data_IF_102624224748
#
_entry.id   IF_102624224748
#
_cell.length_a   1.000
_cell.length_b   1.000
_cell.length_c   1.000
_cell.angle_alpha   90.00
_cell.angle_beta   90.00
_cell.angle_gamma   90.00
#
_symmetry.space_group_name_H-M   'P 1'
#
loop_
_entity.id
_entity.type
_entity.pdbx_description
1 polymer ?
#
# COMPACT_ATOMS: atom_id res chain seq x y z
N UNK A 1 -7.07 -8.95 9.56
CA UNK A 1 -6.47 -7.66 8.44
C UNK A 1 -7.40 -6.97 7.86
N UNK A 2 -8.11 -6.06 7.70
CA UNK A 2 -9.06 -5.93 7.25
C UNK A 2 -8.94 -4.41 7.01
N UNK A 3 -9.59 -4.22 5.58
CA UNK A 3 -9.20 -2.41 5.10
C UNK A 3 -9.51 -1.56 5.91
N UNK A 4 -9.02 -0.44 6.00
CA UNK A 4 -9.36 0.45 7.20
C UNK A 4 -10.14 1.96 6.02
N UNK A 5 -9.28 2.22 4.89
CA UNK A 5 -9.36 3.20 4.15
C UNK A 5 -9.10 3.01 2.67
N UNK A 6 -9.54 3.95 1.89
CA UNK A 6 -8.96 4.26 0.40
C UNK A 6 -9.32 5.62 0.56
N UNK A 7 -7.89 6.49 0.68
CA UNK A 7 -7.72 8.21 -0.07
C UNK A 7 -6.52 7.68 -0.86
N UNK A 8 -7.09 9.15 -1.85
CA UNK A 8 -5.80 10.02 -2.30
C UNK A 8 -5.46 11.44 -1.80
N UNK A 9 -3.88 10.61 -1.61
CA UNK A 9 -3.13 11.92 -0.87
C UNK A 9 -2.53 12.89 -1.98
N UNK A 10 -2.74 14.20 -2.00
CA UNK A 10 -1.62 15.25 -2.57
C UNK A 10 -0.24 15.64 -1.42
N UNK A 11 0.63 15.43 -1.87
CA UNK A 11 1.67 16.03 -0.84
C UNK A 11 2.43 17.10 -1.53
N UNK A 12 3.25 17.76 -0.71
CA UNK A 12 4.17 18.84 -1.07
C UNK A 12 4.96 18.77 -0.15
N UNK A 13 6.79 18.87 -0.51
CA UNK A 13 7.75 19.02 0.51
C UNK A 13 7.27 20.50 1.43
N UNK A 14 7.67 20.68 2.19
CA UNK A 14 7.42 21.95 3.09
C UNK A 14 8.79 22.58 2.48
N UNK A 15 9.98 21.93 2.41
CA UNK A 15 11.70 22.80 2.24
C UNK A 15 11.87 22.68 0.90
N UNK A 16 10.85 22.84 -0.23
CA UNK A 16 10.55 22.65 -1.39
C UNK A 16 10.75 24.32 -2.12
N UNK A 17 11.49 24.73 -2.86
CA UNK A 17 11.39 26.04 -3.50
C UNK A 17 10.44 26.08 -5.00
N UNK A 18 9.49 27.05 -4.64
CA UNK A 18 8.83 27.19 -5.42
C UNK A 18 9.45 27.45 -7.15
N UNK A 19 10.24 27.79 -7.28
CA UNK A 19 11.26 27.53 -8.60
C UNK A 19 11.20 25.90 -8.65
N UNK A 20 11.81 25.34 -8.00
CA UNK A 20 12.01 23.57 -7.79
C UNK A 20 10.23 23.14 -8.55
N UNK A 21 9.49 23.51 -7.93
CA UNK A 21 8.53 23.25 -7.83
C UNK A 21 8.10 23.35 -9.25
N UNK A 22 8.26 24.80 -9.80
CA UNK A 22 7.88 24.77 -11.05
C UNK A 22 8.62 24.38 -12.39
N UNK A 23 9.94 24.33 -11.92
CA UNK A 23 10.86 23.16 -13.29
C UNK A 23 10.11 21.60 -13.24
N UNK A 24 9.63 21.03 -11.74
CA UNK A 24 9.43 19.68 -12.02
C UNK A 24 8.46 19.45 -12.38
N UNK A 25 7.10 20.28 -12.50
CA UNK A 25 6.18 20.24 -12.91
C UNK A 25 6.11 20.85 -14.14
N UNK A 26 6.94 21.55 -15.08
CA UNK A 26 7.13 21.89 -16.77
C UNK A 26 7.80 20.76 -17.10
N UNK A 27 9.04 20.10 -16.46
CA UNK A 27 9.70 18.67 -16.64
C UNK A 27 8.67 17.21 -16.82
N UNK A 28 7.73 17.06 -16.15
CA UNK A 28 7.32 15.62 -15.72
C UNK A 28 5.57 15.92 -16.19
N UNK A 29 5.21 16.96 -15.81
CA UNK A 29 3.67 17.29 -15.94
C UNK A 29 2.93 16.69 -14.31
N UNK A 30 1.91 16.71 -14.28
CA UNK A 30 0.96 16.46 -12.80
C UNK A 30 0.89 15.20 -12.85
N UNK A 31 1.70 14.20 -13.77
CA UNK A 31 1.15 12.76 -13.98
C UNK A 31 2.58 11.91 -13.13
N UNK A 32 3.76 12.69 -12.66
CA UNK A 32 4.47 11.81 -11.91
C UNK A 32 4.95 12.56 -10.48
N UNK A 33 5.29 11.29 -9.56
CA UNK A 33 5.36 11.04 -8.39
C UNK A 33 7.03 12.05 -8.10
N UNK A 34 7.48 12.28 -7.32
CA UNK A 34 8.98 12.98 -7.39
C UNK A 34 8.79 13.11 -5.82
N UNK A 35 9.83 13.15 -5.03
CA UNK A 35 10.32 13.94 -4.04
C UNK A 35 9.28 15.11 -3.32
N UNK A 36 9.45 15.77 -4.15
CA UNK A 36 9.31 17.76 -4.00
C UNK A 36 7.65 17.48 -3.87
N UNK A 37 6.74 17.06 -5.01
CA UNK A 37 5.45 16.56 -5.14
C UNK A 37 5.00 15.64 -5.65
N UNK A 38 3.91 15.02 -5.47
CA UNK A 38 3.09 14.09 -6.18
C UNK A 38 1.86 13.77 -5.65
N UNK A 39 1.31 12.45 -5.82
CA UNK A 39 -0.31 11.84 -5.62
C UNK A 39 -0.28 10.52 -5.19
N UNK A 40 -0.14 10.13 -4.13
CA UNK A 40 -0.85 8.63 -4.03
C UNK A 40 -2.40 8.12 -4.07
N UNK A 41 -2.59 7.41 -4.42
CA UNK A 41 -3.55 6.41 -4.35
C UNK A 41 -3.30 5.72 -3.08
N UNK A 42 -4.01 5.70 -1.95
CA UNK A 42 -3.53 4.75 -0.38
C UNK A 42 -4.81 3.66 -0.09
N UNK A 43 -4.43 2.46 -0.04
CA UNK A 43 -4.91 1.38 0.42
C UNK A 43 -4.83 1.18 1.96
N UNK A 44 -5.78 1.71 2.58
CA UNK A 44 -4.98 1.08 3.81
C UNK A 44 -5.20 0.03 4.70
N UNK A 45 -4.84 -1.28 5.37
CA UNK A 45 -5.31 -2.09 5.67
C UNK A 45 -4.56 -2.09 7.20
N UNK A 46 -5.17 -2.74 8.31
CA UNK A 46 -5.08 -2.89 9.60
C UNK A 46 -5.70 -4.23 10.07
N UNK A 47 -4.01 -4.66 10.70
CA UNK A 47 -4.22 -5.69 11.65
C UNK A 47 -4.21 -5.82 12.91
N UNK A 48 -4.91 -6.72 13.70
CA UNK A 48 -4.69 -6.76 15.23
C UNK A 48 -4.01 -7.64 15.39
N UNK A 49 -3.34 -7.82 16.82
CA UNK A 49 -2.58 -8.70 17.46
C UNK A 49 -0.91 -8.93 16.82
N UNK A 50 -0.92 -9.44 15.58
CA UNK A 50 0.56 -10.05 15.55
C UNK A 50 0.50 -8.77 13.70
N UNK A 51 2.01 -8.69 13.77
CA UNK A 51 2.77 -8.16 13.25
C UNK A 51 2.71 -8.81 11.60
N UNK A 52 2.53 -8.46 10.46
CA UNK A 52 2.27 -9.80 9.26
C UNK A 52 4.41 -9.82 9.55
N UNK A 53 4.69 -10.93 8.93
CA UNK A 53 6.14 -11.15 8.96
C UNK A 53 6.60 -11.78 7.81
N UNK A 54 5.83 -11.81 6.64
CA UNK A 54 6.30 -12.15 5.24
C UNK A 54 5.18 -11.98 4.72
N UNK A 55 5.08 -11.11 3.44
CA UNK A 55 4.45 -11.04 2.00
C UNK A 55 4.79 -11.74 0.87
N UNK A 56 3.47 -12.51 0.37
CA UNK A 56 3.87 -13.40 -0.67
C UNK A 56 3.12 -12.70 -2.01
N UNK A 57 4.08 -12.68 -3.09
CA UNK A 57 3.23 -12.39 -3.93
C UNK A 57 3.45 -13.96 -4.95
N UNK A 58 1.59 -14.43 -5.48
CA UNK A 58 1.74 -15.28 -6.12
C UNK A 58 1.00 -15.50 -7.55
N UNK A 59 1.33 -16.11 -8.60
CA UNK A 59 1.06 -16.74 -9.83
C UNK A 59 0.51 -17.93 -10.07
N UNK A 60 -0.71 -18.02 -10.25
CA UNK A 60 -1.83 -19.56 -10.76
C UNK A 60 -1.78 -19.06 -12.55
N UNK A 61 -1.43 -20.35 -13.16
CA UNK A 61 -1.59 -20.21 -14.23
C UNK A 61 -3.14 -20.65 -15.22
N UNK A 62 -3.40 -21.54 -14.06
CA UNK A 62 -5.27 -21.61 -15.04
C UNK A 62 -6.32 -20.98 -14.32
N UNK A 63 -7.59 -20.86 -14.60
CA UNK A 63 -9.05 -21.03 -13.40
C UNK A 63 -9.27 -21.70 -13.15
N UNK A 64 -9.07 -23.22 -12.96
CA UNK A 64 -8.92 -24.05 -12.17
C UNK A 64 -8.45 -24.38 -10.98
N UNK A 65 -6.98 -23.57 -10.73
CA UNK A 65 -6.40 -23.47 -9.68
C UNK A 65 -6.81 -22.07 -8.96
N UNK A 66 -7.21 -20.88 -9.61
CA UNK A 66 -8.03 -20.01 -9.22
C UNK A 66 -8.87 -20.62 -8.27
N UNK A 67 -10.05 -20.95 -9.04
CA UNK A 67 -11.25 -21.37 -8.38
C UNK A 67 -10.72 -22.41 -7.11
N UNK A 68 -10.20 -23.21 -7.17
CA UNK A 68 -9.53 -24.27 -6.13
C UNK A 68 -9.59 -23.27 -4.70
N UNK A 69 -8.47 -22.36 -5.21
CA UNK A 69 -7.55 -21.43 -4.13
C UNK A 69 -8.59 -20.42 -3.37
N UNK A 70 -9.55 -19.59 -4.05
CA UNK A 70 -10.69 -19.03 -3.61
C UNK A 70 -11.71 -19.90 -2.83
N UNK A 71 -11.93 -21.99 -3.66
CA UNK A 71 -12.87 -22.45 -3.17
C UNK A 71 -12.45 -23.44 -2.43
N UNK A 72 -11.28 -23.05 -1.17
CA UNK A 72 -10.71 -23.14 0.40
C UNK A 72 -11.04 -21.88 1.34
N UNK A 73 -11.66 -21.12 0.27
CA UNK A 73 -12.46 -20.04 1.61
C UNK A 73 -11.23 -18.86 2.10
N UNK A 74 -10.70 -18.90 1.43
CA UNK A 74 -9.14 -17.39 0.77
C UNK A 74 -10.50 -16.43 0.30
N UNK A 75 -10.92 -15.60 1.40
CA UNK A 75 -12.04 -14.67 1.07
C UNK A 75 -11.08 -13.07 0.93
N UNK A 76 -11.01 -12.58 0.41
CA UNK A 76 -10.03 -11.29 0.22
C UNK A 76 -9.92 -9.97 1.31
N UNK A 77 -9.29 -9.93 1.78
CA UNK A 77 -9.17 -8.55 2.88
C UNK A 77 -9.94 -9.44 4.52
N UNK A 78 -9.62 -10.77 4.83
CA UNK A 78 -9.95 -11.70 5.80
C UNK A 78 -8.74 -12.45 6.35
N UNK A 79 -8.50 -12.85 7.58
CA UNK A 79 -7.50 -13.77 8.43
C UNK A 79 -7.92 -15.02 8.87
N UNK A 80 -7.67 -16.35 8.07
CA UNK A 80 -8.40 -17.18 8.14
C UNK A 80 -6.71 -18.15 8.90
N UNK A 81 -7.27 -19.09 9.46
CA UNK A 81 -5.37 -20.15 9.88
C UNK A 81 -6.17 -20.85 8.80
N UNK A 82 -5.08 -20.87 8.30
CA UNK A 82 -4.34 -22.30 7.30
C UNK A 82 -4.00 -23.42 8.06
N UNK A 83 -4.41 -24.78 8.41
CA UNK A 83 -3.74 -25.43 9.01
C UNK A 83 -2.33 -26.31 8.51
N UNK A 84 -2.84 -26.28 7.10
CA UNK A 84 -1.49 -26.21 6.28
C UNK A 84 -1.21 -25.81 5.26
N UNK A 85 -0.41 -25.13 4.64
CA UNK A 85 -0.19 -24.20 3.48
C UNK A 85 0.63 -25.43 2.78
N UNK A 86 0.58 -26.58 2.22
CA UNK A 86 1.05 -26.95 0.99
C UNK A 86 0.84 -26.44 0.19
N UNK A 87 1.65 -25.08 -0.58
CA UNK A 87 1.85 -25.37 -2.04
C UNK A 87 1.28 -26.92 -2.48
N UNK A 88 0.18 -26.76 -3.21
CA UNK A 88 -0.59 -27.93 -3.30
C UNK A 88 0.44 -29.22 -4.14
N UNK A 89 0.73 -29.88 -3.57
CA UNK A 89 1.26 -31.43 -4.09
C UNK A 89 0.04 -31.95 -5.27
N UNK A 90 -0.73 -31.17 -6.17
CA UNK A 90 -1.67 -31.51 -7.23
C UNK A 90 -0.94 -30.78 -8.54
N UNK A 91 -1.47 -30.85 -9.68
CA UNK A 91 -1.16 -30.54 -11.18
C UNK A 91 -1.60 -29.37 -11.15
N UNK A 92 -2.04 -28.31 -10.39
CA UNK A 92 -2.13 -26.84 -10.32
C UNK A 92 -1.06 -26.27 -10.60
N UNK A 93 -1.20 -25.09 -11.52
CA UNK A 93 0.29 -24.63 -11.47
C UNK A 93 0.64 -23.32 -10.36
N UNK A 94 1.09 -23.37 -9.69
CA UNK A 94 0.88 -22.41 -8.56
C UNK A 94 2.43 -21.63 -8.39
N UNK A 95 2.74 -20.80 -8.55
CA UNK A 95 4.27 -20.49 -8.16
C UNK A 95 4.43 -19.18 -7.29
N UNK A 96 5.16 -19.13 -6.34
CA UNK A 96 5.70 -17.90 -5.49
C UNK A 96 6.93 -17.22 -5.74
N UNK A 97 6.81 -15.90 -6.66
CA UNK A 97 6.79 -15.05 -7.26
C UNK A 97 8.04 -14.27 -6.94
N UNK A 98 7.22 -13.26 -5.13
CA UNK A 98 8.41 -12.73 -4.53
C UNK A 98 7.96 -13.42 -3.17
N UNK A 99 8.75 -13.42 -1.67
CA UNK A 99 8.40 -13.17 -0.50
C UNK A 99 9.61 -12.08 -0.16
N UNK A 100 8.64 -11.54 0.57
CA UNK A 100 9.00 -10.16 1.40
C UNK A 100 9.11 -10.22 2.36
N UNK A 101 10.21 -10.41 3.41
CA UNK A 101 10.13 -10.34 5.06
C UNK A 101 9.78 -9.10 5.33
N UNK A 102 8.91 -9.04 6.34
CA UNK A 102 8.59 -8.07 6.86
C UNK A 102 9.13 -7.77 8.13
N UNK A 103 9.68 -7.09 8.95
CA UNK A 103 9.72 -6.59 10.49
C UNK A 103 9.40 -4.86 10.97
N UNK A 104 8.78 -4.20 9.87
CA UNK A 104 8.83 -3.39 10.12
C UNK A 104 6.45 -2.94 10.88
N UNK A 105 6.76 -1.63 11.55
CA UNK A 105 5.12 -1.93 11.78
C UNK A 105 4.06 -1.13 11.12
N UNK A 106 4.68 -0.45 10.16
CA UNK A 106 3.88 0.29 9.19
C UNK A 106 4.54 -0.21 8.01
N UNK A 107 4.12 -0.97 7.20
CA UNK A 107 4.24 -1.56 5.98
C UNK A 107 4.21 -0.81 4.70
N UNK A 108 4.68 -0.50 3.48
CA UNK A 108 4.15 0.17 2.48
C UNK A 108 4.67 -0.76 1.11
N UNK A 109 4.24 -0.82 0.65
CA UNK A 109 4.11 -1.47 -1.05
C UNK A 109 3.68 -0.48 -1.94
N UNK A 110 3.91 -0.57 -3.33
CA UNK A 110 3.53 0.47 -4.22
C UNK A 110 3.69 -0.83 -5.05
N UNK A 111 2.56 -0.47 -5.94
CA UNK A 111 1.99 -1.22 -6.72
C UNK A 111 1.53 -0.25 -8.28
N UNK A 112 2.87 -0.31 -8.83
CA UNK A 112 2.59 1.14 -9.71
C UNK A 112 2.85 2.25 -9.35
N UNK A 113 2.58 3.22 -10.49
CA UNK A 113 3.13 4.59 -9.80
C UNK A 113 2.57 5.31 -9.18
N UNK A 114 1.58 5.33 -8.50
CA UNK A 114 0.53 6.14 -7.85
C UNK A 114 0.12 5.19 -6.42
N UNK A 115 -0.34 3.97 -6.98
CA UNK A 115 -0.91 3.21 -5.61
C UNK A 115 0.05 2.78 -4.30
N UNK A 116 -0.23 3.04 -3.68
CA UNK A 116 -0.17 2.14 -2.37
C UNK A 116 -0.99 1.62 -1.35
N UNK A 117 -0.54 0.59 -1.05
CA UNK A 117 -0.63 -0.90 0.12
C UNK A 117 -0.13 -0.60 0.93
N UNK A 118 -0.89 -0.05 2.21
CA UNK A 118 -0.18 0.50 3.58
C UNK A 118 -0.78 -0.93 4.39
N UNK A 119 -0.15 -1.03 5.37
CA UNK A 119 -0.66 -2.45 6.33
C UNK A 119 0.00 -2.06 7.68
N UNK A 120 -0.89 -1.41 8.59
CA UNK A 120 -0.44 -0.81 9.95
C UNK A 120 -1.06 -1.22 11.21
N UNK A 121 -0.21 -1.69 12.12
CA UNK A 121 -1.22 -2.06 13.52
C UNK A 121 -2.63 -1.08 13.97
N UNK A 122 -3.52 -1.85 13.75
CA UNK A 122 -4.87 -0.44 14.41
C UNK A 122 -4.46 0.17 15.68
N UNK A 123 -4.06 -0.99 16.66
CA UNK A 123 -3.71 0.05 18.09
C UNK A 123 -2.68 1.48 17.97
N UNK A 124 -1.94 1.16 17.18
CA UNK A 124 -1.03 2.13 16.57
C UNK A 124 -1.63 3.68 16.08
N UNK A 125 -2.70 3.44 15.20
CA UNK A 125 -3.30 3.97 14.08
C UNK A 125 -4.59 4.90 14.21
N UNK A 126 -5.13 4.48 15.49
CA UNK A 126 -6.59 4.66 15.87
C UNK A 126 -6.71 5.93 16.39
N UNK A 127 -5.75 6.27 16.66
CA UNK A 127 -5.79 7.68 17.35
C UNK A 127 -5.76 8.92 16.34
N UNK A 128 -4.90 8.51 14.93
CA UNK A 128 -4.49 9.48 13.93
C UNK A 128 -5.88 9.56 12.99
N UNK A 129 -5.71 11.09 12.34
CA UNK A 129 -7.28 11.09 11.69
C UNK A 129 -6.45 11.18 10.43
N UNK A 130 -7.44 11.11 9.29
CA UNK A 130 -6.87 10.71 8.06
C UNK A 130 -5.17 11.07 7.45
N UNK A 131 -5.66 13.07 7.67
CA UNK A 131 -4.47 13.52 7.42
C UNK A 131 -3.21 13.70 7.87
N UNK A 132 -3.56 13.13 9.56
CA UNK A 132 -1.98 12.47 9.89
C UNK A 132 -1.59 11.53 9.44
N UNK A 133 -2.53 10.33 9.41
CA UNK A 133 -1.90 9.41 8.54
C UNK A 133 -1.22 9.17 7.18
N UNK A 134 -2.26 9.66 6.60
CA UNK A 134 -1.66 10.47 5.22
C UNK A 134 -0.10 11.19 5.13
N UNK A 135 0.01 11.76 6.05
CA UNK A 135 1.70 12.31 6.16
C UNK A 135 2.48 11.31 6.90
N UNK A 136 1.96 10.59 7.64
CA UNK A 136 2.76 9.63 7.93
C UNK A 136 3.29 8.76 6.73
N UNK A 137 2.19 8.19 5.94
CA UNK A 137 2.68 7.34 4.72
C UNK A 137 3.37 8.02 3.88
N UNK A 138 3.59 9.30 3.48
CA UNK A 138 4.29 9.78 2.40
C UNK A 138 5.63 10.14 3.13
N UNK A 139 5.70 10.54 4.65
CA UNK A 139 7.36 10.20 5.47
C UNK A 139 7.91 9.31 5.28
N UNK A 140 7.33 8.23 5.81
CA UNK A 140 7.69 6.87 5.75
C UNK A 140 7.82 6.24 4.57
N UNK A 141 7.46 6.39 3.41
CA UNK A 141 7.19 6.56 2.46
C UNK A 141 8.95 6.76 1.47
N UNK A 142 8.93 7.88 1.62
CA UNK A 142 10.27 9.09 0.80
C UNK A 142 11.35 8.31 1.74
N UNK A 143 11.34 8.45 3.42
CA UNK A 143 12.03 7.69 4.33
C UNK A 143 13.12 6.25 3.56
N UNK A 144 12.24 5.58 3.47
CA UNK A 144 12.47 4.39 3.06
C UNK A 144 12.82 3.69 1.63
N UNK A 145 12.16 4.75 0.61
CA UNK A 145 12.87 4.10 -0.63
C UNK A 145 13.55 5.25 -1.03
N UNK A 146 13.71 6.61 -0.78
CA UNK A 146 14.69 7.87 -1.03
C UNK A 146 15.71 8.12 -0.40
N UNK A 147 15.02 7.64 0.70
CA UNK A 147 16.25 7.91 1.88
C UNK A 147 16.22 9.18 2.21
N UNK A 148 15.59 9.63 2.09
CA UNK A 148 14.65 11.05 2.00
C UNK A 148 14.02 12.01 3.42
N UNK A 149 14.70 12.51 4.70
CA UNK A 149 13.96 12.77 5.37
C UNK A 149 12.95 14.22 5.21
N UNK A 150 11.94 14.45 5.19
CA UNK A 150 11.23 15.98 5.34
C UNK A 150 10.10 15.63 5.64
N UNK A 151 9.33 16.93 5.73
CA UNK A 151 8.17 17.33 6.76
C UNK A 151 7.05 17.48 5.24
N UNK A 152 6.00 17.36 5.00
CA UNK A 152 5.10 17.26 4.12
C UNK A 152 3.68 18.17 4.41
N UNK A 153 3.28 18.91 3.57
CA UNK A 153 2.00 18.78 3.40
C UNK A 153 1.26 18.38 2.50
N UNK A 154 0.30 17.73 2.82
CA UNK A 154 -0.97 17.08 2.65
C UNK A 154 -2.15 17.06 2.42
N UNK A 155 -2.72 16.65 1.65
CA UNK A 155 -4.02 17.11 0.82
C UNK A 155 -5.18 16.04 0.79
N UNK A 156 -6.13 15.68 1.47
CA UNK A 156 -6.68 14.41 1.17
C UNK A 156 -7.60 14.75 -0.13
N UNK A 157 -7.67 14.05 -0.88
CA UNK A 157 -8.53 14.41 -2.54
C UNK A 157 -10.00 12.94 -2.21
N UNK A 158 -11.04 13.96 -1.46
CA UNK A 158 -12.10 12.97 -1.66
C UNK A 158 -12.67 12.40 -3.10
N UNK A 159 -12.07 11.68 -3.49
CA UNK A 159 -12.68 10.88 -4.57
C UNK A 159 -12.78 9.64 -4.34
N UNK A 160 -13.59 9.25 -3.77
CA UNK A 160 -13.63 7.76 -3.43
C UNK A 160 -13.82 7.51 -5.00
N UNK A 161 -12.70 6.25 -5.24
CA UNK A 161 -13.06 5.79 -6.11
C UNK A 161 -14.10 4.69 -6.33
N UNK A 162 -15.10 4.79 -5.32
CA UNK A 162 -16.40 3.93 -5.48
C UNK A 162 -16.81 4.97 -5.32
N UNK A 163 -17.69 5.44 -6.41
CA UNK A 163 -18.88 6.45 -6.46
C UNK A 163 -19.81 5.65 -7.65
N UNK A 164 -20.73 5.41 -7.22
CA UNK A 164 -22.02 4.32 -7.77
C UNK A 164 -21.63 3.86 -8.84
N UNK A 165 -21.84 2.48 -8.95
CA UNK A 165 -22.21 1.16 -10.16
C UNK A 165 -23.19 1.16 -9.53
#
# INVERSE_FOLDING_TARGET
MTLLDNFTVQYTDLHASEETLKQIFSLHGSSFNTVQFGTFNVCLYVYQDKIPRILLSLVMFDDESLNNFLGEGIEFGRIKSVDEFKLLESKNELAIIDATLLSEELVIFQNGPRELICLASYEKIKSLNREQMAKVIVEEYFKRFYNHESSYRVQIQNNSLLEEG
#
